data_IF_464599519009
#
_entry.id   IF_464599519009
#
_cell.length_a   1.000
_cell.length_b   1.000
_cell.length_c   1.000
_cell.angle_alpha   90.00
_cell.angle_beta   90.00
_cell.angle_gamma   90.00
#
_symmetry.space_group_name_H-M   'P 1'
#
loop_
_entity.id
_entity.type
_entity.pdbx_description
1 polymer ?
#
# COMPACT_ATOMS: atom_id res chain seq x y z
N UNK A 1 -7.15 -30.99 -50.15
CA UNK A 1 -6.98 -29.41 -50.43
C UNK A 1 -6.04 -28.81 -49.74
N UNK A 2 -4.69 -28.58 -50.65
CA UNK A 2 -3.36 -28.04 -50.09
C UNK A 2 -3.71 -26.59 -49.92
N UNK A 3 -3.38 -25.94 -49.04
CA UNK A 3 -3.24 -24.52 -48.84
C UNK A 3 -1.44 -23.67 -48.86
N UNK A 4 -1.51 -22.75 -50.08
CA UNK A 4 0.19 -22.49 -50.36
C UNK A 4 0.50 -20.94 -49.10
N UNK A 5 1.68 -21.27 -49.24
CA UNK A 5 2.39 -20.63 -48.27
C UNK A 5 3.08 -19.13 -48.99
N UNK A 6 2.79 -17.79 -48.55
CA UNK A 6 3.10 -17.00 -49.50
C UNK A 6 4.98 -16.56 -49.05
N UNK A 7 5.48 -16.29 -50.28
CA UNK A 7 7.12 -16.09 -50.07
C UNK A 7 7.31 -14.53 -50.84
N UNK A 8 7.97 -13.97 -50.12
CA UNK A 8 8.08 -12.43 -50.54
C UNK A 8 9.18 -12.01 -49.59
N UNK A 9 10.23 -10.94 -50.51
CA UNK A 9 11.09 -11.10 -50.76
C UNK A 9 12.48 -10.41 -50.24
N UNK A 10 13.45 -10.39 -50.52
CA UNK A 10 15.12 -9.96 -49.90
C UNK A 10 15.46 -8.99 -50.66
N UNK A 11 15.17 -7.19 -50.07
CA UNK A 11 15.56 -6.36 -50.82
C UNK A 11 16.62 -5.66 -50.44
N UNK A 12 17.68 -6.16 -50.74
CA UNK A 12 18.91 -5.20 -50.72
C UNK A 12 19.27 -3.88 -51.68
N UNK A 13 19.66 -3.00 -50.97
CA UNK A 13 19.47 -1.39 -51.30
C UNK A 13 20.93 -1.14 -51.36
N UNK A 14 21.73 -1.21 -51.84
CA UNK A 14 23.17 -0.68 -51.55
C UNK A 14 22.69 0.80 -52.70
N UNK A 15 23.27 1.48 -52.07
CA UNK A 15 24.02 2.74 -52.80
C UNK A 15 24.82 3.72 -52.29
N UNK A 16 26.30 3.94 -52.91
CA UNK A 16 27.14 4.76 -52.47
C UNK A 16 27.29 5.98 -52.84
N UNK A 17 27.49 6.90 -52.28
CA UNK A 17 28.29 7.68 -52.60
C UNK A 17 29.59 8.62 -51.49
N UNK A 18 30.42 8.53 -52.57
CA UNK A 18 31.69 9.19 -52.29
C UNK A 18 32.30 9.96 -50.92
N UNK A 19 33.51 9.38 -50.23
CA UNK A 19 34.51 9.77 -49.93
C UNK A 19 34.71 11.08 -50.28
N UNK A 20 35.24 11.63 -48.34
CA UNK A 20 35.69 13.31 -48.09
C UNK A 20 36.45 13.12 -47.14
N UNK A 21 37.56 13.03 -46.46
CA UNK A 21 38.54 13.01 -45.96
C UNK A 21 38.78 13.01 -44.00
N UNK A 22 39.79 11.49 -44.12
CA UNK A 22 40.31 11.84 -42.89
C UNK A 22 40.91 13.12 -42.34
N UNK A 23 40.08 13.24 -41.03
CA UNK A 23 41.56 13.64 -40.06
C UNK A 23 40.19 13.62 -38.61
N UNK A 24 40.99 12.93 -37.67
CA UNK A 24 42.18 13.12 -37.09
C UNK A 24 41.38 14.42 -35.76
N UNK A 25 40.90 13.74 -34.74
CA UNK A 25 41.65 14.79 -33.14
C UNK A 25 40.85 15.92 -32.99
N UNK A 26 39.70 16.54 -31.84
CA UNK A 26 39.71 17.24 -31.08
C UNK A 26 38.35 17.09 -30.13
N UNK A 27 38.24 16.82 -29.02
CA UNK A 27 37.02 16.89 -27.81
C UNK A 27 36.09 18.36 -28.39
N UNK A 28 35.23 18.50 -27.15
CA UNK A 28 34.56 18.09 -26.08
C UNK A 28 33.02 17.96 -26.23
N UNK A 29 32.15 17.47 -24.86
CA UNK A 29 30.57 17.58 -25.13
C UNK A 29 30.32 16.38 -25.56
N UNK A 30 29.61 15.19 -24.60
CA UNK A 30 28.83 14.26 -24.83
C UNK A 30 27.62 15.27 -24.41
N UNK A 31 26.24 15.31 -25.50
CA UNK A 31 25.30 15.78 -25.19
C UNK A 31 24.57 14.17 -24.96
N UNK A 32 23.39 14.66 -23.85
CA UNK A 32 22.30 14.46 -23.35
C UNK A 32 21.87 14.59 -22.14
N UNK A 33 20.77 15.69 -22.86
CA UNK A 33 19.93 16.51 -21.41
C UNK A 33 18.50 15.53 -21.12
N UNK A 34 18.84 15.39 -20.13
CA UNK A 34 17.66 15.43 -19.12
C UNK A 34 16.35 13.92 -19.24
N UNK A 35 16.38 13.33 -18.39
CA UNK A 35 15.06 12.79 -17.63
C UNK A 35 15.54 12.46 -16.47
N UNK A 36 15.78 13.42 -15.88
CA UNK A 36 15.37 13.04 -13.96
C UNK A 36 14.15 12.90 -13.56
N UNK A 37 13.94 11.43 -13.18
CA UNK A 37 12.85 11.01 -12.70
C UNK A 37 13.21 10.77 -11.23
N UNK A 38 13.52 11.68 -10.64
CA UNK A 38 13.19 11.76 -8.99
C UNK A 38 12.17 10.22 -8.49
N UNK A 39 12.80 8.95 -8.56
CA UNK A 39 11.89 7.96 -7.73
C UNK A 39 12.14 8.67 -6.22
N UNK A 40 10.81 9.41 -5.72
CA UNK A 40 10.39 10.21 -4.66
C UNK A 40 10.21 8.84 -3.93
N UNK A 41 11.37 8.21 -3.56
CA UNK A 41 10.63 7.33 -2.19
C UNK A 41 9.73 8.30 -1.29
N UNK A 42 8.39 8.51 -1.42
CA UNK A 42 7.33 8.75 -0.76
C UNK A 42 7.74 8.27 0.36
N UNK A 43 8.12 8.66 1.50
CA UNK A 43 7.55 8.36 2.83
C UNK A 43 5.76 8.75 2.54
N UNK A 44 4.79 8.28 2.42
CA UNK A 44 3.53 8.18 2.64
C UNK A 44 3.39 8.63 4.46
N UNK A 45 3.33 9.94 4.97
CA UNK A 45 2.61 10.24 5.78
C UNK A 45 1.39 10.06 5.69
N UNK A 46 0.95 8.71 6.45
CA UNK A 46 -0.10 8.60 6.65
C UNK A 46 -1.17 9.40 7.42
N UNK A 47 -2.63 9.52 7.57
CA UNK A 47 -3.02 10.29 8.09
C UNK A 47 -2.65 10.89 9.35
N UNK A 48 -2.35 12.08 9.99
CA UNK A 48 -1.32 12.19 10.99
C UNK A 48 -1.11 11.09 12.24
N UNK A 49 0.12 11.37 12.30
CA UNK A 49 0.70 9.88 13.82
C UNK A 49 -0.02 10.52 14.95
N UNK A 50 -1.19 9.70 14.97
CA UNK A 50 -1.76 9.32 16.40
C UNK A 50 -0.49 8.92 16.86
N UNK A 51 -0.66 9.44 18.00
CA UNK A 51 0.53 9.87 19.04
C UNK A 51 1.39 7.78 18.52
N UNK A 52 2.71 7.69 18.99
CA UNK A 52 3.58 6.47 18.78
C UNK A 52 3.30 6.02 20.30
N UNK A 53 2.22 5.60 20.76
CA UNK A 53 1.36 5.36 21.89
C UNK A 53 1.75 3.47 21.47
N UNK A 54 2.55 2.70 22.88
CA UNK A 54 2.72 1.32 22.15
C UNK A 54 1.19 0.37 22.09
N UNK A 55 1.22 -0.03 21.09
CA UNK A 55 0.03 -0.46 20.78
C UNK A 55 -0.52 -1.16 22.75
N UNK A 56 -1.19 -1.45 22.47
CA UNK A 56 -2.71 -2.13 23.32
C UNK A 56 -2.95 -3.49 23.43
N UNK A 57 -2.78 -3.55 21.58
CA UNK A 57 -3.06 -5.26 21.50
C UNK A 57 -2.40 -5.32 20.22
N UNK A 58 -1.48 -6.05 20.12
CA UNK A 58 -1.00 -6.54 18.77
C UNK A 58 -0.69 -8.16 18.40
N UNK A 59 -1.48 -8.41 17.67
CA UNK A 59 -1.65 -10.03 17.77
C UNK A 59 -1.89 -10.17 16.32
N UNK A 60 -1.54 -11.73 15.43
CA UNK A 60 -2.25 -11.97 14.15
C UNK A 60 -3.30 -12.72 14.51
N UNK A 61 -4.12 -12.70 13.33
CA UNK A 61 -5.13 -13.81 13.18
C UNK A 61 -4.93 -14.45 11.93
N UNK A 62 -5.58 -15.81 11.68
CA UNK A 62 -5.63 -16.51 10.71
C UNK A 62 -7.64 -15.87 9.78
N UNK A 63 -7.75 -15.41 10.56
CA UNK A 63 -9.13 -14.65 9.76
C UNK A 63 -8.80 -13.29 8.60
N UNK A 64 -9.50 -13.18 7.58
CA UNK A 64 -9.35 -12.44 6.83
C UNK A 64 -9.88 -10.60 7.30
N UNK A 65 -9.15 -9.63 6.96
CA UNK A 65 -9.64 -8.59 7.92
C UNK A 65 -10.90 -8.09 7.67
N UNK A 66 -11.65 -8.22 6.52
CA UNK A 66 -12.81 -8.02 6.72
C UNK A 66 -13.94 -8.88 7.22
N UNK A 67 -13.41 -10.07 7.78
CA UNK A 67 -14.46 -10.63 8.44
C UNK A 67 -13.86 -10.41 9.94
N UNK A 68 -13.43 -9.98 10.61
CA UNK A 68 -12.92 -8.81 11.77
C UNK A 68 -13.38 -7.93 11.92
N UNK A 69 -13.34 -7.08 10.97
CA UNK A 69 -14.34 -5.72 10.62
C UNK A 69 -15.24 -6.18 10.98
N UNK A 70 -16.13 -6.73 9.95
CA UNK A 70 -17.79 -6.90 10.18
C UNK A 70 -18.05 -7.83 11.70
N UNK A 71 -17.05 -8.33 12.33
CA UNK A 71 -17.52 -8.73 13.62
C UNK A 71 -17.40 -7.93 14.47
N UNK A 72 -16.19 -6.99 14.10
CA UNK A 72 -16.30 -5.58 15.68
C UNK A 72 -17.33 -4.91 14.97
N UNK A 73 -18.09 -4.28 13.92
CA UNK A 73 -19.05 -3.47 13.64
C UNK A 73 -20.81 -4.04 14.28
N UNK A 74 -20.81 -5.44 14.15
CA UNK A 74 -21.49 -6.33 15.16
C UNK A 74 -21.46 -6.06 16.41
N UNK A 75 -20.70 -5.96 16.95
CA UNK A 75 -20.69 -5.76 18.69
C UNK A 75 -20.56 -4.86 18.99
N UNK A 76 -19.54 -3.39 18.46
CA UNK A 76 -19.37 -2.20 18.91
C UNK A 76 -20.58 -1.13 18.50
N UNK A 77 -21.00 -0.77 19.43
CA UNK A 77 -22.11 -0.11 18.78
C UNK A 77 -21.71 1.70 17.92
N UNK A 78 -20.48 1.70 18.53
CA UNK A 78 -19.73 2.73 17.41
C UNK A 78 -18.29 2.81 17.03
N UNK A 79 -18.49 1.85 16.57
CA UNK A 79 -17.56 1.11 15.16
C UNK A 79 -17.27 2.07 13.77
N UNK A 80 -16.48 2.64 13.58
CA UNK A 80 -16.47 3.22 12.15
C UNK A 80 -15.52 2.71 11.17
N UNK A 81 -15.89 2.08 10.21
CA UNK A 81 -14.45 1.16 9.44
C UNK A 81 -14.06 1.91 8.38
N UNK A 82 -13.35 2.31 7.67
CA UNK A 82 -12.69 3.03 6.65
C UNK A 82 -11.28 2.18 6.23
N UNK A 83 -10.90 2.69 5.18
CA UNK A 83 -9.91 2.06 4.54
C UNK A 83 -8.60 2.87 4.27
N UNK A 84 -7.39 2.87 4.29
CA UNK A 84 -6.36 3.36 4.30
C UNK A 84 -5.08 2.29 3.57
N UNK A 85 -5.19 2.79 2.28
CA UNK A 85 -4.18 1.60 1.34
C UNK A 85 -4.55 0.21 1.28
N UNK A 86 -4.10 -0.73 1.65
CA UNK A 86 -4.19 -2.41 2.06
C UNK A 86 -4.91 -2.16 3.36
N UNK A 87 -5.03 -1.47 4.66
CA UNK A 87 -5.35 -1.77 6.06
C UNK A 87 -6.75 -1.35 5.51
N UNK A 88 -7.49 -2.06 6.86
CA UNK A 88 -8.96 -1.57 7.48
C UNK A 88 -8.39 -0.92 8.86
N UNK A 89 -8.70 0.38 8.78
CA UNK A 89 -9.13 1.12 9.85
C UNK A 89 -10.63 1.12 10.87
N UNK A 90 -10.16 0.98 11.87
CA UNK A 90 -11.88 0.79 12.66
C UNK A 90 -11.84 1.85 13.68
N UNK A 91 -12.13 3.14 13.47
CA UNK A 91 -12.39 3.93 14.85
C UNK A 91 -13.67 3.59 15.45
N UNK A 92 -13.31 3.53 17.12
CA UNK A 92 -14.35 3.05 17.96
C UNK A 92 -14.52 4.28 18.62
N UNK A 93 -15.98 4.75 19.11
CA UNK A 93 -15.82 5.55 20.10
C UNK A 93 -17.04 6.79 19.74
N UNK A 94 -17.10 7.47 20.08
CA UNK A 94 -17.82 9.06 19.61
C UNK A 94 -17.13 9.36 18.53
N UNK A 95 -18.07 9.60 17.62
CA UNK A 95 -17.53 10.67 16.19
C UNK A 95 -16.40 11.41 16.24
N UNK A 96 -16.62 12.97 18.06
CA UNK A 96 -15.83 13.59 17.54
C UNK A 96 -14.83 13.68 18.43
N UNK A 97 -14.73 12.02 19.32
CA UNK A 97 -13.81 12.29 20.02
C UNK A 97 -13.49 10.03 20.18
N UNK A 98 -12.75 9.08 19.63
CA UNK A 98 -12.41 7.93 19.25
C UNK A 98 -11.69 7.37 20.23
N UNK A 99 -11.76 6.50 21.04
CA UNK A 99 -11.35 6.02 22.48
C UNK A 99 -10.61 5.13 21.69
N UNK A 100 -10.98 4.17 20.78
CA UNK A 100 -9.85 3.47 20.00
C UNK A 100 -9.60 3.46 18.66
N UNK A 101 -8.31 3.36 18.31
CA UNK A 101 -8.15 2.92 16.56
C UNK A 101 -7.82 1.34 16.33
N UNK A 102 -8.09 0.60 15.76
CA UNK A 102 -8.01 -0.80 15.18
C UNK A 102 -7.35 -0.89 13.70
N UNK A 103 -6.32 -1.20 13.66
CA UNK A 103 -5.48 -1.46 12.11
C UNK A 103 -5.98 -2.72 12.16
N UNK A 104 -6.56 -3.30 11.47
CA UNK A 104 -5.85 -4.86 10.53
C UNK A 104 -5.49 -4.64 9.22
N UNK A 105 -4.49 -5.03 9.19
CA UNK A 105 -3.06 -5.36 7.99
C UNK A 105 -3.67 -6.70 7.18
N UNK A 106 -3.72 -6.73 6.16
CA UNK A 106 -3.73 -8.31 5.33
C UNK A 106 -2.21 -8.72 5.96
N UNK A 107 -2.46 -9.94 5.61
CA UNK A 107 -1.18 -10.79 5.73
C UNK A 107 -1.39 -12.06 5.08
N UNK A 108 -0.07 -12.94 5.13
CA UNK A 108 0.07 -13.99 3.90
C UNK A 108 -1.13 -15.37 4.74
N UNK A 109 -1.10 -15.06 5.61
CA UNK A 109 -1.90 -16.18 6.36
C UNK A 109 -2.84 -15.41 7.22
N UNK A 110 -3.65 -14.19 6.65
CA UNK A 110 -4.96 -13.67 7.55
C UNK A 110 -4.76 -12.51 7.68
N UNK A 111 -4.74 -11.99 8.62
CA UNK A 111 -4.75 -10.70 9.54
C UNK A 111 -3.31 -10.10 10.51
N UNK A 112 -2.39 -9.28 10.37
CA UNK A 112 -2.46 -8.73 11.54
C UNK A 112 -3.24 -7.30 11.88
N UNK A 113 -3.60 -7.57 13.58
CA UNK A 113 -3.93 -6.33 14.00
C UNK A 113 -3.42 -5.71 15.26
N UNK A 114 -3.76 -4.33 14.93
CA UNK A 114 -3.04 -3.39 15.69
C UNK A 114 -4.07 -2.36 16.54
N UNK A 115 -4.43 -2.30 18.20
CA UNK A 115 -5.37 -1.93 18.67
C UNK A 115 -3.95 -0.74 19.54
N UNK A 116 -4.62 0.46 19.10
CA UNK A 116 -4.13 1.84 19.94
C UNK A 116 -5.24 2.43 20.53
N UNK A 117 -5.09 2.86 21.93
CA UNK A 117 -6.08 3.27 22.39
C UNK A 117 -5.10 4.87 22.95
N UNK A 118 -5.83 5.91 22.43
CA UNK A 118 -5.29 7.37 22.41
C UNK A 118 -4.72 7.78 23.97
N UNK A 119 -3.88 8.68 24.48
CA UNK A 119 -3.37 9.10 26.12
C UNK A 119 -4.95 10.08 26.89
N UNK A 120 -5.43 10.56 26.20
CA UNK A 120 -6.48 11.12 26.89
C UNK A 120 -7.93 10.39 26.30
N UNK A 121 -7.77 9.26 25.82
CA UNK A 121 -9.15 8.85 25.13
C UNK A 121 -10.32 8.50 26.10
N UNK A 122 -11.69 8.83 26.13
CA UNK A 122 -12.99 8.52 26.62
C UNK A 122 -12.53 6.76 26.95
N UNK A 123 -12.73 6.74 28.15
CA UNK A 123 -13.42 5.07 28.39
C UNK A 123 -14.48 4.40 28.01
N UNK A 124 -14.89 4.74 26.71
CA UNK A 124 -16.09 4.42 25.65
C UNK A 124 -15.87 3.61 24.82
N UNK A 125 -15.56 2.56 24.20
CA UNK A 125 -16.37 1.08 25.74
C UNK A 125 -15.15 1.02 26.29
N UNK A 126 -15.30 0.61 27.87
CA UNK A 126 -14.25 0.28 28.73
C UNK A 126 -12.80 -0.50 27.75
N UNK A 127 -11.58 -0.40 28.74
CA UNK A 127 -10.62 -1.49 28.35
C UNK A 127 -11.00 -2.94 28.03
N UNK A 128 -11.84 -3.48 28.84
CA UNK A 128 -11.57 -4.80 29.43
C UNK A 128 -13.15 -5.52 28.21
N UNK A 129 -13.98 -4.72 27.63
CA UNK A 129 -15.12 -4.41 26.92
C UNK A 129 -14.05 -4.98 25.63
N UNK A 130 -13.65 -4.02 25.08
CA UNK A 130 -12.95 -3.80 24.02
C UNK A 130 -12.03 -4.83 23.90
N UNK A 131 -11.15 -5.46 25.04
CA UNK A 131 -10.38 -6.69 24.93
C UNK A 131 -11.24 -7.95 24.51
N UNK A 132 -12.08 -7.78 25.18
CA UNK A 132 -12.91 -9.21 25.19
C UNK A 132 -13.33 -9.33 23.55
N UNK A 133 -13.95 -7.98 23.15
CA UNK A 133 -14.53 -8.14 21.93
C UNK A 133 -13.16 -8.27 20.66
N UNK A 134 -12.32 -7.82 20.73
CA UNK A 134 -11.12 -8.31 19.95
C UNK A 134 -10.97 -9.65 19.94
N UNK A 135 -10.81 -9.87 21.22
CA UNK A 135 -10.50 -11.73 21.30
C UNK A 135 -11.37 -12.51 20.47
N UNK A 136 -12.74 -12.10 20.48
CA UNK A 136 -14.00 -12.83 19.51
C UNK A 136 -13.60 -12.93 18.55
N UNK A 137 -13.31 -11.93 18.03
CA UNK A 137 -13.34 -11.76 16.25
C UNK A 137 -12.20 -12.11 15.85
N UNK A 138 -11.08 -12.22 16.61
CA UNK A 138 -9.53 -12.74 16.00
C UNK A 138 -8.99 -14.48 16.32
N UNK A 139 -10.33 -14.85 16.91
CA UNK A 139 -10.19 -16.13 17.20
C UNK A 139 -11.32 -17.27 16.04
#
# INVERSE_FOLDING_TARGET
>A
MLRPRPKFPHMTGDADDLTMKRTFLLAPAVVAIAIATLAACGSSSGPAARDASQPMIYVSSQRAPAYIAHCLESRLSRAHVSRVGSATEIAVGSSSNNSYFVTLTPSNAGSVIKVVRPVDAPDDPPEEEMRFDIARCVT
#
